data_IF_609596008984
#
_entry.id   IF_609596008984
#
_cell.length_a   1.000
_cell.length_b   1.000
_cell.length_c   1.000
_cell.angle_alpha   90.00
_cell.angle_beta   90.00
_cell.angle_gamma   90.00
#
_symmetry.space_group_name_H-M   'P 1'
#
loop_
_entity.id
_entity.type
_entity.pdbx_description
1 polymer ?
#
# COMPACT_ATOMS: atom_id res chain seq x y z
N UNK A 1 -13.15 2.78 19.94
CA UNK A 1 -13.36 2.75 21.78
C UNK A 1 -12.26 1.93 21.99
N UNK A 2 -11.98 0.69 21.23
CA UNK A 2 -11.12 -0.34 22.33
C UNK A 2 -10.09 0.17 22.05
N UNK A 3 -9.26 0.62 21.25
CA UNK A 3 -7.89 0.43 21.11
C UNK A 3 -7.63 2.08 21.78
N UNK A 4 -8.19 3.06 22.09
CA UNK A 4 -7.95 4.68 22.49
C UNK A 4 -7.95 4.06 24.15
N UNK A 5 -8.83 2.96 24.41
CA UNK A 5 -8.60 2.74 25.75
C UNK A 5 -7.45 2.14 26.58
N UNK A 6 -6.74 1.80 25.56
CA UNK A 6 -5.40 0.66 25.38
C UNK A 6 -4.00 1.96 25.30
N UNK A 7 -4.54 3.20 25.14
CA UNK A 7 -3.68 4.52 25.12
C UNK A 7 -3.16 4.81 23.70
N UNK A 8 -3.55 3.86 22.42
CA UNK A 8 -3.53 3.89 21.33
C UNK A 8 -4.11 5.57 20.94
N UNK A 9 -3.36 6.76 20.23
CA UNK A 9 -4.09 7.80 19.67
C UNK A 9 -3.95 7.51 18.43
N UNK A 10 -5.42 8.41 17.76
CA UNK A 10 -5.55 7.90 16.53
C UNK A 10 -6.11 9.69 16.02
N UNK A 11 -5.45 9.59 14.88
CA UNK A 11 -5.29 11.02 13.81
C UNK A 11 -6.15 10.26 12.48
N UNK A 12 -7.64 10.43 12.42
CA UNK A 12 -7.97 10.46 11.29
C UNK A 12 -8.25 11.54 10.48
N UNK A 13 -8.40 11.48 9.21
CA UNK A 13 -8.23 12.38 8.27
C UNK A 13 -7.09 13.37 8.24
N UNK A 14 -6.25 12.29 8.73
CA UNK A 14 -5.03 13.73 8.93
C UNK A 14 -3.60 12.89 7.49
N UNK A 15 -3.13 13.80 6.91
CA UNK A 15 -2.57 13.41 6.17
C UNK A 15 -0.82 14.20 6.48
N UNK A 16 -0.33 12.96 6.44
CA UNK A 16 1.70 13.26 6.30
C UNK A 16 1.64 14.04 5.17
N UNK A 17 2.41 15.21 5.73
CA UNK A 17 3.05 16.29 4.96
C UNK A 17 4.52 15.95 4.80
N UNK A 18 5.03 15.55 5.86
CA UNK A 18 6.97 15.53 5.74
C UNK A 18 7.61 14.47 7.13
N UNK A 19 8.19 13.77 6.88
CA UNK A 19 9.08 12.95 7.69
C UNK A 19 10.41 13.31 7.68
N UNK A 20 10.81 13.60 8.71
CA UNK A 20 12.48 14.17 9.24
C UNK A 20 12.89 12.99 10.40
N UNK A 21 13.96 12.68 9.97
CA UNK A 21 15.08 12.06 10.68
C UNK A 21 15.78 13.46 11.97
N UNK A 22 15.52 13.10 13.18
CA UNK A 22 16.22 13.71 14.06
C UNK A 22 17.11 12.82 14.79
N UNK A 23 17.84 13.94 15.98
CA UNK A 23 19.00 13.27 16.40
C UNK A 23 18.81 11.88 17.31
N UNK A 24 17.73 11.74 17.64
CA UNK A 24 16.89 11.23 18.43
C UNK A 24 15.80 9.96 18.29
N UNK A 25 15.44 10.64 16.73
CA UNK A 25 14.04 9.54 16.43
C UNK A 25 13.60 10.36 15.13
N UNK A 26 12.14 10.23 15.07
CA UNK A 26 11.91 11.00 13.37
C UNK A 26 10.68 11.98 14.33
N UNK A 27 10.62 13.25 13.34
CA UNK A 27 9.51 14.04 12.95
C UNK A 27 8.28 13.71 11.75
N UNK A 28 7.05 13.97 12.20
CA UNK A 28 6.02 13.92 11.67
C UNK A 28 5.48 14.81 11.51
N UNK A 29 5.26 15.99 10.10
CA UNK A 29 3.97 16.77 10.01
C UNK A 29 3.03 16.52 9.46
N UNK A 30 1.90 16.54 10.17
CA UNK A 30 0.59 16.07 9.22
C UNK A 30 -0.06 17.37 9.31
N UNK A 31 -1.30 17.35 8.20
CA UNK A 31 -2.46 18.18 8.81
C UNK A 31 -3.92 17.33 8.75
N UNK A 32 -4.46 18.15 9.96
CA UNK A 32 -5.91 17.57 9.95
C UNK A 32 -6.68 18.81 10.23
N UNK A 33 -7.81 19.19 9.58
CA UNK A 33 -8.80 20.04 9.46
C UNK A 33 -8.15 21.05 8.58
N UNK A 34 -7.06 21.15 8.14
CA UNK A 34 -6.22 22.54 7.74
C UNK A 34 -5.43 22.84 8.36
N UNK A 35 -5.18 21.67 9.98
CA UNK A 35 -4.20 22.46 10.53
C UNK A 35 -3.22 21.79 10.71
N UNK A 36 -1.89 21.92 10.71
CA UNK A 36 -0.57 21.70 10.76
C UNK A 36 -0.44 21.33 12.43
N UNK A 37 0.14 20.28 12.26
CA UNK A 37 0.48 19.53 13.62
C UNK A 37 1.73 18.34 13.56
N UNK A 38 2.44 17.89 14.73
CA UNK A 38 3.99 17.61 14.21
C UNK A 38 3.79 16.50 15.55
N UNK A 39 4.57 15.55 15.74
CA UNK A 39 4.62 14.39 16.50
C UNK A 39 6.36 14.05 16.42
N UNK A 40 6.83 13.76 18.04
CA UNK A 40 7.89 12.91 17.47
C UNK A 40 8.12 11.44 18.20
N UNK A 41 8.73 10.66 17.25
CA UNK A 41 9.13 8.98 17.78
C UNK A 41 9.79 8.96 17.70
N UNK A 42 10.41 7.61 18.45
CA UNK A 42 11.59 7.07 18.23
C UNK A 42 12.16 6.11 16.80
N UNK A 43 10.86 5.76 16.29
CA UNK A 43 10.83 4.80 15.37
C UNK A 43 9.23 5.41 14.87
N UNK A 44 9.09 4.58 13.58
CA UNK A 44 8.06 4.66 12.75
C UNK A 44 7.59 3.51 11.76
N UNK A 45 6.42 3.18 11.65
CA UNK A 45 5.59 2.25 10.96
C UNK A 45 5.02 3.10 9.84
N UNK A 46 5.60 2.76 8.14
CA UNK A 46 4.68 2.57 6.91
C UNK A 46 3.77 1.60 6.95
N UNK A 47 2.79 1.70 7.09
CA UNK A 47 1.87 0.49 6.59
C UNK A 47 0.81 1.26 5.90
N UNK A 48 1.04 2.02 4.38
CA UNK A 48 -0.27 3.09 3.81
C UNK A 48 -0.55 2.00 2.57
N UNK A 49 -0.43 0.82 2.70
CA UNK A 49 -0.56 0.03 1.40
C UNK A 49 0.11 -0.58 0.69
N UNK A 50 -0.30 -1.91 0.22
CA UNK A 50 0.95 -2.68 -1.10
C UNK A 50 0.56 -2.02 -2.37
N UNK A 51 1.54 -2.41 -3.26
CA UNK A 51 1.63 -1.85 -4.58
C UNK A 51 2.06 -3.78 -5.36
N UNK A 52 1.22 -4.70 -6.07
CA UNK A 52 1.90 -5.65 -6.98
C UNK A 52 3.22 -5.36 -7.56
N UNK A 53 4.03 -6.27 -7.43
CA UNK A 53 5.66 -6.34 -7.73
C UNK A 53 5.88 -6.76 -9.30
N UNK A 54 5.19 -6.37 -10.14
CA UNK A 54 5.55 -6.29 -11.80
C UNK A 54 6.07 -5.95 -12.61
N UNK A 55 7.13 -4.66 -11.92
CA UNK A 55 8.26 -4.46 -12.73
C UNK A 55 9.41 -5.55 -12.61
N UNK A 56 9.89 -4.96 -14.26
CA UNK A 56 11.18 -6.15 -14.46
C UNK A 56 11.25 -7.62 -14.80
N UNK A 57 9.71 -8.24 -14.69
CA UNK A 57 9.43 -9.71 -15.41
C UNK A 57 9.29 -10.19 -16.57
N UNK A 58 9.95 -9.50 -17.69
CA UNK A 58 9.07 -9.91 -19.03
C UNK A 58 8.45 -9.90 -19.57
N UNK A 59 6.79 -8.97 -18.89
CA UNK A 59 5.96 -8.65 -19.58
C UNK A 59 6.35 -8.08 -20.49
N UNK A 60 7.29 -7.18 -20.54
CA UNK A 60 6.90 -6.40 -22.15
C UNK A 60 7.17 -7.67 -23.62
N UNK A 61 7.29 -8.66 -23.52
CA UNK A 61 7.30 -9.64 -23.82
C UNK A 61 5.97 -10.82 -24.11
N UNK A 62 5.15 -9.84 -23.48
CA UNK A 62 4.08 -10.76 -23.59
C UNK A 62 3.29 -10.20 -24.06
N UNK A 63 1.81 -10.30 -24.16
CA UNK A 63 0.01 -9.52 -24.58
C UNK A 63 -0.44 -9.13 -23.29
N UNK A 64 0.37 -9.28 -21.72
CA UNK A 64 0.44 -9.11 -20.83
C UNK A 64 0.45 -7.99 -20.64
N UNK A 65 -0.83 -7.00 -20.21
CA UNK A 65 -0.93 -5.37 -20.00
C UNK A 65 -1.22 -4.70 -18.34
N UNK A 66 -0.29 -4.43 -17.40
CA UNK A 66 -1.43 -4.47 -16.57
C UNK A 66 -1.58 -2.68 -16.27
N UNK A 67 -2.36 -2.62 -15.59
CA UNK A 67 -3.62 -1.45 -14.90
C UNK A 67 -2.55 -1.22 -13.42
N UNK A 68 -1.80 0.21 -13.55
CA UNK A 68 -1.51 0.36 -12.17
C UNK A 68 -0.26 -0.41 -11.71
N UNK A 69 0.25 -1.87 -12.75
CA UNK A 69 0.99 -2.74 -11.80
C UNK A 69 0.18 -4.11 -11.62
N UNK A 70 -1.36 -4.03 -11.80
CA UNK A 70 -1.88 -4.97 -11.54
C UNK A 70 -2.51 -5.96 -12.59
N UNK A 71 -2.24 -7.24 -13.04
CA UNK A 71 -2.34 -8.01 -14.08
C UNK A 71 -3.99 -8.33 -13.86
N UNK A 72 -5.04 -8.43 -15.24
CA UNK A 72 -6.05 -8.46 -15.50
C UNK A 72 -5.74 -10.19 -15.82
N UNK A 73 -6.84 -10.59 -15.33
CA UNK A 73 -7.22 -11.82 -15.75
C UNK A 73 -8.73 -12.11 -15.53
N UNK A 74 -9.04 -13.53 -16.75
CA UNK A 74 -10.64 -13.79 -16.80
C UNK A 74 -11.13 -14.35 -15.29
N UNK A 75 -12.11 -15.32 -15.32
CA UNK A 75 -12.85 -15.73 -14.24
C UNK A 75 -11.93 -17.36 -13.79
N UNK A 76 -10.78 -17.49 -14.61
CA UNK A 76 -10.17 -18.38 -14.05
C UNK A 76 -8.68 -18.25 -13.64
N UNK A 77 -8.68 -16.98 -13.65
CA UNK A 77 -7.13 -16.65 -13.43
C UNK A 77 -6.39 -16.58 -14.52
N UNK A 78 -6.78 -16.55 -15.94
CA UNK A 78 -5.73 -16.55 -17.25
C UNK A 78 -5.63 -14.93 -17.08
N UNK A 79 -4.29 -15.22 -17.73
CA UNK A 79 -4.02 -13.71 -18.36
C UNK A 79 -4.37 -13.55 -20.11
N UNK A 80 -4.53 -11.94 -20.61
CA UNK A 80 -4.42 -11.93 -21.99
C UNK A 80 -3.23 -12.89 -22.61
N UNK A 81 -2.27 -13.19 -22.19
CA UNK A 81 -1.67 -14.40 -22.59
C UNK A 81 -1.86 -15.55 -22.94
N UNK A 82 -2.12 -16.59 -23.95
CA UNK A 82 -2.47 -17.95 -23.58
C UNK A 82 -1.86 -18.70 -22.49
N UNK A 83 -1.81 -19.39 -21.72
CA UNK A 83 -1.38 -20.13 -21.30
C UNK A 83 -0.62 -20.00 -19.55
N UNK A 84 -0.52 -18.45 -19.84
CA UNK A 84 0.09 -17.61 -18.47
C UNK A 84 -1.24 -17.02 -17.53
N UNK A 85 -0.85 -17.31 -16.52
CA UNK A 85 -1.62 -17.41 -15.07
C UNK A 85 -1.47 -16.15 -14.38
N UNK A 86 -1.84 -15.43 -13.29
CA UNK A 86 -1.82 -14.79 -12.04
C UNK A 86 -2.82 -14.88 -11.36
N UNK A 87 -2.36 -14.92 -9.98
CA UNK A 87 -3.27 -14.76 -9.00
C UNK A 87 -3.01 -14.40 -7.49
N UNK A 88 -3.28 -13.95 -6.48
CA UNK A 88 -3.04 -13.36 -5.51
C UNK A 88 -3.00 -11.88 -5.71
N UNK A 89 -2.41 -10.98 -4.90
CA UNK A 89 -2.21 -9.54 -4.72
C UNK A 89 -1.35 -8.52 -5.99
N UNK A 90 -1.06 -9.55 -6.97
CA UNK A 90 -0.72 -8.89 -8.49
C UNK A 90 -1.91 -9.22 -8.97
N UNK A 91 -3.54 -9.75 -8.83
CA UNK A 91 -4.43 -9.89 -9.71
C UNK A 91 -5.52 -8.05 -9.59
N UNK A 92 -5.64 -8.24 -10.60
CA UNK A 92 -6.36 -6.68 -10.81
C UNK A 92 -7.76 -6.71 -10.00
N UNK A 93 -8.31 -6.04 -8.94
CA UNK A 93 -9.53 -6.40 -8.24
C UNK A 93 -9.42 -7.47 -6.88
N UNK A 94 -8.73 -8.05 -7.04
CA UNK A 94 -9.10 -9.06 -5.49
C UNK A 94 -8.30 -8.61 -4.45
N UNK A 95 -9.06 -9.12 -3.27
CA UNK A 95 -8.43 -8.49 -2.13
C UNK A 95 -7.02 -9.65 -1.82
N UNK A 96 -6.50 -8.42 -1.20
CA UNK A 96 -5.29 -8.95 -0.82
C UNK A 96 -5.17 -9.76 0.24
N UNK A 97 -5.34 -10.77 0.38
CA UNK A 97 -5.73 -11.91 1.37
C UNK A 97 -4.92 -13.24 0.85
N UNK A 98 -4.66 -14.21 1.94
CA UNK A 98 -3.52 -15.19 1.67
C UNK A 98 -4.31 -16.09 1.44
N UNK A 99 -5.96 -16.62 1.70
CA UNK A 99 -6.78 -17.08 1.29
C UNK A 99 -7.85 -17.72 0.16
N UNK A 100 -7.84 -16.18 -0.73
CA UNK A 100 -8.49 -15.64 -2.13
C UNK A 100 -8.04 -16.20 -3.28
#
# INVERSE_FOLDING_TARGET
>A
RVFRKRGINFHTSAKVEKIDETKSGIAVAFTVDGKQQKIEAEKILIAVGRKPRTENIGLEKTKIKPDRGFIQTDSWMQTAEPGIYAIGDIVLGTPQLAHV
#
